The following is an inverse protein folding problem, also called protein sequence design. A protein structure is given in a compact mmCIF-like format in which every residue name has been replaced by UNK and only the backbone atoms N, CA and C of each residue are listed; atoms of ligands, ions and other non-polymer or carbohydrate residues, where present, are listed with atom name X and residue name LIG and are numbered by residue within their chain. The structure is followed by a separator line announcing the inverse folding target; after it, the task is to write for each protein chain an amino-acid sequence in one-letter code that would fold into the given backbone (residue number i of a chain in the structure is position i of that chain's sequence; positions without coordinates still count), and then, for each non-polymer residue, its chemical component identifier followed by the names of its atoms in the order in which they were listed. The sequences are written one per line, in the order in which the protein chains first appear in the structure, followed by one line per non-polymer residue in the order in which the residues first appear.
data_IF_057917066663
#
_entry.id   IF_057917066663
#
_cell.length_a   1.000
_cell.length_b   1.000
_cell.length_c   1.000
_cell.angle_alpha   90.00
_cell.angle_beta   90.00
_cell.angle_gamma   90.00
#
_symmetry.space_group_name_H-M   'P 1'
#
loop_
_entity.id
_entity.type
_entity.pdbx_description
1 polymer ?
#
# COMPACT_ATOMS: atom_id res chain seq x y z
N UNK A 1 16.40 57.70 -41.12
CA UNK A 1 16.53 58.72 -39.73
C UNK A 1 16.39 56.81 -38.96
N UNK A 2 17.74 56.70 -39.07
CA UNK A 2 18.47 55.50 -38.80
C UNK A 2 18.52 55.31 -37.15
N UNK A 3 17.90 54.71 -36.49
CA UNK A 3 17.74 54.23 -35.00
C UNK A 3 18.54 52.76 -34.49
N UNK A 4 19.75 52.77 -34.73
CA UNK A 4 20.74 51.42 -34.57
C UNK A 4 20.55 50.79 -32.88
N UNK A 5 20.02 49.82 -33.16
CA UNK A 5 19.65 49.10 -31.81
C UNK A 5 20.84 49.21 -30.87
N UNK A 6 21.15 50.00 -29.39
CA UNK A 6 22.14 49.82 -28.82
C UNK A 6 22.41 48.35 -27.93
N UNK A 7 23.44 47.73 -28.37
CA UNK A 7 23.74 46.38 -27.68
C UNK A 7 23.93 46.50 -26.18
N UNK A 8 23.90 45.37 -24.92
CA UNK A 8 23.70 46.12 -23.91
C UNK A 8 25.01 45.52 -23.06
N UNK A 9 25.95 46.76 -22.98
CA UNK A 9 26.84 47.17 -22.10
C UNK A 9 27.16 46.00 -21.29
N UNK A 10 28.47 45.11 -20.87
CA UNK A 10 28.65 44.26 -19.94
C UNK A 10 28.92 44.66 -18.83
N UNK A 11 27.73 44.84 -17.67
CA UNK A 11 28.32 45.60 -16.33
C UNK A 11 29.53 45.38 -16.08
N UNK A 12 30.03 46.22 -14.87
CA UNK A 12 31.87 45.49 -14.49
C UNK A 12 31.34 44.52 -13.16
N UNK A 13 31.54 43.68 -13.19
CA UNK A 13 32.28 42.39 -12.37
C UNK A 13 32.60 42.83 -11.03
N UNK A 14 31.72 43.15 -10.14
CA UNK A 14 32.52 43.19 -8.61
C UNK A 14 33.55 42.28 -8.10
N UNK A 15 34.29 42.87 -6.94
CA UNK A 15 35.57 42.70 -6.78
C UNK A 15 35.29 41.39 -6.23
N UNK A 16 35.94 39.93 -6.54
CA UNK A 16 36.04 38.50 -5.55
C UNK A 16 35.84 38.30 -4.61
N UNK A 17 35.19 38.16 -3.68
CA UNK A 17 35.39 37.29 -2.62
C UNK A 17 36.09 36.26 -2.56
N UNK A 18 36.88 35.77 -1.75
CA UNK A 18 37.36 34.74 -1.76
C UNK A 18 36.31 33.08 -1.91
N UNK A 19 36.75 32.80 -2.95
CA UNK A 19 35.53 31.31 -3.37
C UNK A 19 35.35 30.59 -2.03
N UNK A 20 34.25 30.60 -0.90
CA UNK A 20 33.94 29.70 0.03
C UNK A 20 33.80 28.39 -0.79
N UNK A 21 34.30 27.82 -1.10
CA UNK A 21 34.11 26.61 -1.29
C UNK A 21 32.76 25.88 -0.65
N UNK A 22 32.03 25.05 -0.95
CA UNK A 22 30.09 24.96 -0.88
C UNK A 22 30.76 23.18 -0.10
N UNK A 23 30.80 23.47 1.16
CA UNK A 23 31.10 22.19 2.31
C UNK A 23 29.77 21.08 2.10
N UNK A 24 28.57 20.96 1.14
CA UNK A 24 27.83 20.10 1.25
C UNK A 24 27.69 20.34 -0.34
N UNK A 25 27.53 18.97 -1.21
CA UNK A 25 27.14 18.47 -2.36
C UNK A 25 25.65 19.00 -2.54
N UNK A 26 24.99 19.41 -3.71
CA UNK A 26 23.78 19.99 -3.76
C UNK A 26 23.21 18.41 -4.22
N UNK A 27 21.82 18.26 -3.06
CA UNK A 27 20.95 17.39 -3.12
C UNK A 27 20.90 17.11 -4.60
N UNK A 28 20.83 15.44 -4.47
CA UNK A 28 20.25 15.01 -5.90
C UNK A 28 18.62 14.87 -5.82
N UNK A 29 17.80 15.48 -6.66
CA UNK A 29 16.36 15.39 -6.70
C UNK A 29 16.19 13.50 -7.27
N UNK A 30 15.44 12.81 -6.15
CA UNK A 30 15.17 11.36 -6.09
C UNK A 30 13.57 11.45 -6.57
N UNK A 31 14.05 10.87 -7.73
CA UNK A 31 12.66 10.30 -8.90
C UNK A 31 11.97 8.67 -7.99
N UNK A 32 10.51 8.68 -8.24
CA UNK A 32 10.21 7.31 -7.90
C UNK A 32 10.18 6.76 -9.35
N UNK A 33 10.98 5.16 -8.96
CA UNK A 33 10.86 4.14 -10.24
C UNK A 33 10.05 3.80 -10.45
N UNK A 34 9.91 3.11 -11.85
CA UNK A 34 8.57 2.55 -11.98
C UNK A 34 8.59 0.68 -11.65
N UNK A 35 8.24 0.41 -10.73
CA UNK A 35 7.79 -0.85 -10.47
C UNK A 35 7.02 -2.07 -11.26
N UNK A 36 7.60 -3.01 -11.57
CA UNK A 36 7.12 -4.07 -12.60
C UNK A 36 7.47 -5.16 -12.45
N UNK A 37 6.98 -6.40 -12.51
CA UNK A 37 7.60 -7.10 -12.14
C UNK A 37 6.51 -9.19 -11.73
N UNK A 38 7.20 -9.90 -11.19
CA UNK A 38 6.16 -11.08 -11.12
C UNK A 38 6.53 -10.62 -9.44
N UNK A 39 6.51 -10.29 -8.27
CA UNK A 39 6.15 -10.31 -7.13
C UNK A 39 5.51 -8.77 -6.97
N UNK A 40 5.45 -7.69 -7.41
CA UNK A 40 4.16 -6.75 -7.33
C UNK A 40 3.43 -7.87 -7.80
N UNK A 41 2.68 -8.45 -9.15
CA UNK A 41 1.52 -9.50 -9.60
C UNK A 41 1.32 -10.16 -8.35
N UNK A 42 2.49 -11.05 -8.00
CA UNK A 42 2.25 -12.14 -6.89
C UNK A 42 1.44 -11.15 -5.41
N UNK A 43 1.86 -9.48 -4.86
CA UNK A 43 1.78 -9.17 -4.04
C UNK A 43 0.38 -8.67 -4.17
N UNK A 44 -0.54 -8.18 -4.94
CA UNK A 44 -1.43 -7.73 -5.39
C UNK A 44 -2.17 -9.19 -5.32
N UNK A 45 -2.26 -10.45 -6.18
CA UNK A 45 -2.83 -11.10 -5.93
C UNK A 45 -2.92 -11.62 -4.78
N UNK A 46 -1.93 -12.25 -3.96
CA UNK A 46 -2.10 -12.51 -2.66
C UNK A 46 -3.20 -11.41 -1.74
N UNK A 47 -3.40 -9.96 -1.82
CA UNK A 47 -3.58 -8.72 -1.22
C UNK A 47 -5.28 -9.37 -1.28
N UNK A 48 -5.74 -9.33 -2.82
CA UNK A 48 -7.32 -9.43 -3.30
C UNK A 48 -7.58 -10.73 -2.50
N UNK A 49 -6.65 -11.70 -2.97
CA UNK A 49 -7.43 -13.18 -2.40
C UNK A 49 -7.43 -12.99 -0.87
N UNK A 50 -6.63 -12.70 0.15
CA UNK A 50 -6.60 -12.60 1.50
C UNK A 50 -7.73 -11.95 2.48
N UNK A 51 -8.16 -10.68 0.83
CA UNK A 51 -8.94 -9.48 1.55
C UNK A 51 -10.31 -9.86 1.32
N UNK A 52 -10.26 -10.90 0.07
CA UNK A 52 -11.82 -11.55 -0.59
C UNK A 52 -11.89 -12.26 0.69
N UNK A 53 -11.23 -13.08 1.18
CA UNK A 53 -11.52 -14.11 2.09
C UNK A 53 -11.63 -13.01 3.29
N UNK A 54 -11.49 -12.09 3.96
CA UNK A 54 -11.63 -11.57 4.91
C UNK A 54 -12.85 -11.24 5.23
N UNK A 55 -13.27 -10.50 3.80
CA UNK A 55 -14.53 -9.83 3.91
C UNK A 55 -15.98 -10.72 2.95
N UNK A 56 -15.79 -11.87 2.60
CA UNK A 56 -16.54 -12.99 1.92
C UNK A 56 -16.86 -13.89 3.02
N UNK A 57 -16.03 -14.29 3.22
CA UNK A 57 -15.85 -15.73 4.43
C UNK A 57 -17.83 -15.66 5.41
N UNK A 58 -17.77 -14.19 6.34
CA UNK A 58 -19.20 -13.99 7.13
C UNK A 58 -19.95 -14.31 5.79
N UNK A 59 -20.59 -14.17 4.90
CA UNK A 59 -21.29 -14.27 3.88
C UNK A 59 -21.75 -15.77 3.48
N UNK A 60 -20.26 -16.22 3.81
CA UNK A 60 -20.35 -18.33 3.18
C UNK A 60 -21.36 -18.76 4.25
N UNK A 61 -22.98 -19.32 3.29
CA UNK A 61 -23.96 -20.36 3.87
C UNK A 61 -23.37 -21.65 3.78
N UNK A 62 -23.19 -22.74 4.99
CA UNK A 62 -22.85 -23.91 5.25
C UNK A 62 -24.04 -24.16 6.05
N UNK A 63 -24.98 -25.11 5.06
CA UNK A 63 -25.84 -26.19 6.30
C UNK A 63 -25.16 -27.44 6.83
N UNK A 64 -25.97 -27.41 7.77
CA UNK A 64 -25.36 -28.31 9.04
C UNK A 64 -26.71 -28.74 9.51
N UNK A 65 -28.11 -29.09 9.10
CA UNK A 65 -29.15 -29.37 9.64
C UNK A 65 -30.20 -28.79 10.32
N UNK A 66 -31.20 -29.14 11.04
CA UNK A 66 -32.04 -28.73 11.16
C UNK A 66 -31.97 -27.60 12.23
N UNK A 67 -31.99 -26.85 12.73
CA UNK A 67 -31.80 -25.52 14.01
C UNK A 67 -30.39 -24.90 13.88
N UNK A 68 -29.71 -25.76 13.19
CA UNK A 68 -28.11 -25.16 13.24
C UNK A 68 -28.08 -23.88 12.58
N UNK A 69 -27.13 -22.76 12.89
CA UNK A 69 -26.76 -21.90 12.54
C UNK A 69 -26.23 -22.42 11.03
N UNK A 70 -26.31 -21.36 9.96
CA UNK A 70 -26.14 -21.84 8.56
C UNK A 70 -24.93 -21.30 8.12
N UNK A 71 -24.07 -20.29 9.06
CA UNK A 71 -23.05 -19.68 8.26
C UNK A 71 -21.70 -20.63 8.89
N UNK A 72 -20.77 -20.56 7.58
CA UNK A 72 -19.65 -21.62 7.52
C UNK A 72 -18.53 -21.47 8.50
N UNK A 73 -18.25 -19.70 8.64
CA UNK A 73 -17.45 -19.81 9.97
C UNK A 73 -18.38 -18.75 11.33
N UNK A 74 -18.45 -19.78 12.18
CA UNK A 74 -19.38 -18.58 13.37
C UNK A 74 -18.45 -19.26 14.80
N UNK A 75 -18.39 -17.97 15.49
CA UNK A 75 -18.17 -17.83 17.10
C UNK A 75 -19.92 -18.28 17.70
N UNK A 76 -20.63 -19.48 18.02
CA UNK A 76 -21.91 -19.24 18.83
C UNK A 76 -21.21 -19.11 20.35
N UNK A 77 -21.68 -17.89 20.72
CA UNK A 77 -21.91 -17.68 22.42
C UNK A 77 -23.27 -18.23 23.52
N UNK A 78 -24.22 -18.20 23.01
CA UNK A 78 -25.39 -19.17 23.27
C UNK A 78 -24.54 -21.09 23.35
N UNK A 79 -24.18 -21.26 22.67
CA UNK A 79 -24.43 -22.83 22.41
C UNK A 79 -22.67 -23.45 22.95
N UNK A 80 -21.90 -22.07 23.09
CA UNK A 80 -20.79 -22.07 23.32
C UNK A 80 -19.88 -23.17 22.30
N UNK A 81 -20.29 -22.87 20.81
CA UNK A 81 -19.37 -23.69 20.21
C UNK A 81 -18.56 -23.30 18.70
N UNK A 82 -17.68 -23.50 18.25
CA UNK A 82 -16.93 -23.17 17.46
C UNK A 82 -17.68 -23.88 16.39
N UNK A 83 -18.07 -23.03 14.99
CA UNK A 83 -17.93 -23.68 13.66
C UNK A 83 -17.08 -22.95 12.71
N UNK A 84 -16.31 -23.99 12.30
CA UNK A 84 -15.80 -24.06 10.68
C UNK A 84 -15.63 -24.94 9.47
N UNK A 85 -17.05 -24.59 8.90
CA UNK A 85 -17.46 -25.46 7.67
C UNK A 85 -17.86 -27.05 8.72
N UNK A 86 -17.25 -27.87 8.39
CA UNK A 86 -17.93 -29.15 8.83
C UNK A 86 -16.74 -29.88 10.10
N UNK A 87 -16.41 -28.59 10.90
CA UNK A 87 -15.56 -28.66 11.78
C UNK A 87 -16.30 -27.89 12.90
N UNK A 88 -16.75 -28.92 13.69
CA UNK A 88 -17.58 -28.12 15.31
C UNK A 88 -16.58 -28.67 16.45
N UNK A 89 -16.06 -27.43 16.85
CA UNK A 89 -15.17 -27.49 18.59
C UNK A 89 -16.12 -27.00 19.07
N UNK A 90 -16.30 -28.06 20.14
CA UNK A 90 -16.86 -28.35 21.43
C UNK A 90 -15.12 -27.87 22.41
N UNK A 91 -16.71 -27.11 23.40
CA UNK A 91 -15.72 -26.50 24.50
C UNK A 91 -14.93 -27.62 25.63
N UNK A 92 -15.51 -28.39 25.49
CA UNK A 92 -14.79 -29.73 26.79
C UNK A 92 -13.95 -30.33 25.95
N UNK A 93 -13.29 -30.59 24.93
CA UNK A 93 -11.96 -31.18 24.45
C UNK A 93 -10.92 -30.34 24.70
N UNK A 94 -10.51 -29.82 25.31
CA UNK A 94 -9.20 -28.95 25.98
C UNK A 94 -9.28 -29.31 27.28
#
# INVERSE_FOLDING_TARGET
MTSAALKPEKSPKAPAVPDEEPLYAARRAIYPQSVHGRLRTTKWVLLILTLGIYYLLPFVRWDRGPNAPDQAVLIDFPTRRFYFFFIEIWPQEF
#
